data_IF_888117065581
#
_entry.id   IF_888117065581
#
_cell.length_a   1.000
_cell.length_b   1.000
_cell.length_c   1.000
_cell.angle_alpha   90.00
_cell.angle_beta   90.00
_cell.angle_gamma   90.00
#
_symmetry.space_group_name_H-M   'P 1'
#
loop_
_entity.id
_entity.type
_entity.pdbx_description
1 polymer ?
#
# COMPACT_ATOMS: atom_id res chain seq x y z
N UNK A 1 9.20 -13.39 -9.10
CA UNK A 1 8.83 -13.22 -9.52
C UNK A 1 7.18 -12.85 -8.65
N UNK A 2 6.37 -11.94 -8.64
CA UNK A 2 5.45 -11.33 -8.09
C UNK A 2 4.80 -11.95 -8.82
N UNK A 3 3.54 -13.18 -7.89
CA UNK A 3 2.57 -13.69 -8.60
C UNK A 3 1.12 -13.13 -8.11
N UNK A 4 1.04 -12.41 -7.14
CA UNK A 4 0.18 -11.74 -7.15
C UNK A 4 0.25 -10.73 -5.84
N UNK A 5 -0.83 -9.53 -5.92
CA UNK A 5 -1.23 -9.08 -4.38
C UNK A 5 -2.26 -8.77 -3.95
N UNK A 6 -2.26 -9.12 -2.63
CA UNK A 6 -3.27 -8.43 -1.81
C UNK A 6 -3.64 -6.87 -1.41
N UNK A 7 -4.44 -6.00 -1.13
CA UNK A 7 -4.40 -5.18 -0.76
C UNK A 7 -5.06 -4.73 0.37
N UNK A 8 -4.06 -4.60 1.60
CA UNK A 8 -4.28 -3.76 2.91
C UNK A 8 -4.16 -2.41 3.07
N UNK A 9 -4.90 -2.12 4.04
CA UNK A 9 -5.19 -0.41 4.29
C UNK A 9 -5.33 -0.21 5.79
N UNK A 10 -4.27 -0.16 6.24
CA UNK A 10 -4.24 0.41 7.62
C UNK A 10 -5.69 1.12 8.37
N UNK A 11 -5.78 1.05 9.48
CA UNK A 11 -7.11 2.14 9.96
C UNK A 11 -6.52 3.14 10.26
N UNK A 12 -7.45 4.00 9.24
CA UNK A 12 -7.84 5.79 9.69
C UNK A 12 -8.10 6.31 10.75
N UNK A 13 -7.34 6.80 11.48
CA UNK A 13 -7.65 8.11 13.05
C UNK A 13 -9.15 8.13 12.73
N UNK A 14 -10.26 8.08 13.70
CA UNK A 14 -11.62 7.79 14.20
C UNK A 14 -12.19 9.55 13.47
N UNK A 15 -11.16 10.66 13.71
CA UNK A 15 -11.21 11.97 13.35
C UNK A 15 -11.00 12.23 11.59
N UNK A 16 -10.12 11.38 10.91
CA UNK A 16 -10.32 11.38 9.71
C UNK A 16 -11.75 10.58 9.47
N UNK A 17 -12.09 9.22 10.11
CA UNK A 17 -13.09 8.87 9.87
C UNK A 17 -14.27 9.92 9.54
N UNK A 18 -14.51 10.54 10.74
CA UNK A 18 -15.85 11.43 10.34
C UNK A 18 -15.92 12.14 10.39
N UNK A 19 -14.65 12.83 9.15
CA UNK A 19 -14.28 13.96 8.23
C UNK A 19 -14.83 12.97 6.92
N UNK A 20 -14.93 11.94 6.78
CA UNK A 20 -15.43 11.20 5.47
C UNK A 20 -14.26 10.25 4.86
N UNK A 21 -12.82 10.23 5.43
CA UNK A 21 -12.06 9.50 4.63
C UNK A 21 -12.38 7.76 5.12
N UNK A 22 -12.35 7.22 4.67
CA UNK A 22 -12.79 5.72 4.59
C UNK A 22 -11.83 4.59 4.17
N UNK A 23 -11.05 3.96 4.87
CA UNK A 23 -10.58 2.77 4.50
C UNK A 23 -10.94 1.98 3.07
N UNK A 24 -12.22 1.68 3.13
CA UNK A 24 -12.76 1.07 2.02
C UNK A 24 -12.62 1.75 0.51
N UNK A 25 -12.89 3.04 0.86
CA UNK A 25 -12.90 3.96 -0.81
C UNK A 25 -10.99 4.08 -0.99
N UNK A 26 -10.06 3.70 -0.19
CA UNK A 26 -8.51 3.79 -0.57
C UNK A 26 -8.47 2.75 -0.97
N UNK A 27 -8.94 1.12 -0.34
CA UNK A 27 -8.48 0.38 -1.03
C UNK A 27 -9.15 -0.32 -2.34
N UNK A 28 -11.11 0.03 -2.36
CA UNK A 28 -11.22 0.42 -3.63
C UNK A 28 -10.71 0.90 -4.56
N UNK A 29 -10.27 2.41 -4.48
CA UNK A 29 -8.87 3.17 -5.23
C UNK A 29 -7.77 1.92 -6.03
N UNK A 30 -6.72 1.52 -4.84
CA UNK A 30 -5.87 1.15 -5.38
C UNK A 30 -6.51 -0.28 -6.03
N UNK A 31 -7.46 -1.11 -5.47
CA UNK A 31 -7.40 -2.17 -6.44
C UNK A 31 -7.82 -2.17 -7.92
N UNK A 32 -8.51 -0.78 -7.85
CA UNK A 32 -9.09 -0.37 -9.37
C UNK A 32 -7.50 -0.16 -9.90
N UNK A 33 -6.97 0.70 -9.68
CA UNK A 33 -5.59 0.80 -10.32
C UNK A 33 -4.92 -0.11 -10.86
N UNK A 34 -4.68 -1.16 -9.94
CA UNK A 34 -3.60 -2.56 -10.08
C UNK A 34 -4.67 -3.45 -10.85
N UNK A 35 -5.88 -3.71 -10.46
CA UNK A 35 -6.75 -4.11 -12.16
C UNK A 35 -7.00 -3.98 -13.61
N UNK A 36 -6.72 -2.22 -13.60
CA UNK A 36 -6.34 -1.83 -15.12
C UNK A 36 -4.70 -1.85 -15.19
N UNK A 37 -4.09 -2.38 -14.38
CA UNK A 37 -2.59 -2.28 -14.63
C UNK A 37 -2.27 -3.56 -14.94
N UNK A 38 -3.79 -4.67 -15.23
CA UNK A 38 -3.32 -6.05 -15.05
C UNK A 38 -2.30 -6.90 -13.85
N UNK A 39 -2.57 -6.34 -12.62
CA UNK A 39 -1.56 -6.74 -12.01
C UNK A 39 -3.06 -7.87 -10.74
N UNK A 40 -1.96 -9.02 -11.05
CA UNK A 40 -3.18 -9.98 -10.71
C UNK A 40 -3.78 -9.87 -9.04
N UNK A 41 -4.70 -9.85 -8.35
CA UNK A 41 -5.44 -9.20 -6.70
C UNK A 41 -5.10 -10.77 -6.10
N UNK A 42 -4.84 -10.98 -5.01
CA UNK A 42 -5.50 -11.94 -4.28
C UNK A 42 -5.90 -11.41 -2.99
N UNK A 43 -6.48 -12.49 -2.49
CA UNK A 43 -7.48 -11.98 -1.05
C UNK A 43 -6.79 -11.99 -0.11
N UNK A 44 -7.27 -11.32 1.26
CA UNK A 44 -6.25 -10.67 2.05
C UNK A 44 -5.56 -11.90 2.94
N UNK A 45 -6.05 -13.10 2.80
CA UNK A 45 -5.42 -13.85 3.31
C UNK A 45 -4.77 -15.02 2.51
N UNK A 46 -4.61 -14.93 0.89
CA UNK A 46 -4.21 -15.61 0.08
C UNK A 46 -2.47 -15.17 -0.39
N UNK A 47 -2.18 -14.36 -0.06
CA UNK A 47 -0.56 -14.03 -0.27
C UNK A 47 0.03 -14.83 0.01
N UNK A 48 0.68 -14.87 1.90
CA UNK A 48 0.91 -15.91 2.68
C UNK A 48 0.95 -17.79 1.79
N UNK A 49 -0.12 -17.76 1.12
CA UNK A 49 0.21 -19.36 0.64
C UNK A 49 0.29 -19.36 -0.57
N UNK A 50 0.44 -18.61 -1.03
CA UNK A 50 0.91 -18.70 -2.82
C UNK A 50 1.91 -18.21 -2.85
N UNK A 51 3.34 -18.94 -4.02
CA UNK A 51 4.07 -19.07 -4.03
C UNK A 51 4.48 -17.77 -5.03
N UNK A 52 5.30 -16.62 -4.28
CA UNK A 52 5.46 -15.54 -4.98
C UNK A 52 4.23 -14.58 -4.79
N UNK A 53 3.29 -15.15 -3.69
CA UNK A 53 2.40 -13.65 -2.90
C UNK A 53 3.21 -12.28 -2.17
N UNK A 54 2.43 -11.71 -2.44
CA UNK A 54 2.21 -10.70 -1.49
C UNK A 54 1.05 -9.49 -1.37
N UNK A 55 1.63 -8.60 -0.41
CA UNK A 55 0.43 -7.67 -0.22
C UNK A 55 1.20 -6.40 -0.37
N UNK A 56 0.61 -5.02 -0.67
CA UNK A 56 0.40 -4.16 -0.37
C UNK A 56 -0.74 -3.64 0.69
N UNK A 57 0.55 -2.66 1.51
CA UNK A 57 0.00 -1.97 2.55
C UNK A 57 -0.21 -0.91 2.49
N UNK A 58 -1.02 -0.32 2.45
CA UNK A 58 -1.48 1.71 2.32
C UNK A 58 -1.79 1.98 4.00
N UNK A 59 -0.95 2.76 4.43
CA UNK A 59 -0.54 2.95 5.72
C UNK A 59 -1.34 5.05 5.72
N UNK A 60 -2.30 4.94 6.33
CA UNK A 60 -2.67 6.70 6.56
C UNK A 60 -2.75 7.40 7.89
N UNK A 61 -1.99 7.53 8.11
CA UNK A 61 -1.59 8.35 9.51
C UNK A 61 -2.08 10.02 9.16
N UNK A 62 -3.09 10.47 9.89
CA UNK A 62 -3.94 12.23 9.85
C UNK A 62 -4.08 12.51 10.80
N UNK A 63 -3.21 13.55 11.45
CA UNK A 63 -3.31 14.14 12.69
C UNK A 63 -4.46 15.67 12.33
N UNK A 64 -5.26 15.69 12.88
CA UNK A 64 -6.39 17.30 12.73
C UNK A 64 -5.73 18.39 13.25
N UNK A 65 -5.34 19.55 12.64
CA UNK A 65 -4.46 20.72 13.40
C UNK A 65 -5.56 21.20 14.83
N UNK A 66 -5.01 21.51 16.22
CA UNK A 66 -5.87 22.29 16.97
C UNK A 66 -7.07 23.55 16.19
N UNK A 67 -6.53 24.17 14.94
CA UNK A 67 -7.38 25.14 14.18
C UNK A 67 -8.92 24.70 13.95
N UNK A 68 -8.65 23.29 13.72
CA UNK A 68 -9.64 22.31 13.02
C UNK A 68 -9.86 22.56 11.03
N UNK A 69 -9.05 23.14 10.32
CA UNK A 69 -8.99 23.69 9.15
C UNK A 69 -8.46 22.63 8.36
N UNK A 70 -7.46 22.15 8.92
CA UNK A 70 -6.35 20.96 8.14
C UNK A 70 -6.70 20.06 9.24
N UNK A 71 -5.14 18.40 8.26
CA UNK A 71 -4.69 17.26 8.61
C UNK A 71 -3.39 17.64 8.25
N UNK A 72 -2.41 17.80 8.92
CA UNK A 72 -0.89 16.48 8.82
C UNK A 72 -1.72 15.32 8.70
N UNK A 73 -1.27 15.04 7.09
CA UNK A 73 -1.09 13.45 6.62
C UNK A 73 0.26 13.37 6.54
N UNK A 74 0.49 11.73 6.38
CA UNK A 74 1.41 11.00 5.96
C UNK A 74 0.72 9.39 5.52
N UNK A 75 1.18 9.37 4.39
CA UNK A 75 0.92 8.26 3.35
C UNK A 75 1.87 7.31 3.75
N UNK A 76 2.16 6.07 3.28
CA UNK A 76 3.03 4.82 3.28
C UNK A 76 2.51 4.28 2.70
N UNK A 77 2.94 3.43 1.65
CA UNK A 77 2.77 2.45 0.09
C UNK A 77 3.87 1.43 0.09
N UNK A 78 3.66 0.03 0.86
CA UNK A 78 4.81 -1.11 1.14
C UNK A 78 4.10 -1.92 0.27
N UNK A 79 5.18 -2.41 -0.29
CA UNK A 79 5.17 -3.96 -0.49
C UNK A 79 5.90 -5.10 0.53
N UNK A 80 5.27 -5.82 0.68
CA UNK A 80 5.34 -6.76 1.65
C UNK A 80 5.54 -8.06 0.99
N UNK A 81 6.59 -8.90 1.43
CA UNK A 81 7.03 -10.07 0.53
C UNK A 81 7.42 -11.08 1.64
N UNK A 82 7.60 -12.03 1.46
CA UNK A 82 7.85 -13.65 2.07
C UNK A 82 9.74 -13.50 2.11
N UNK A 83 10.10 -13.14 2.89
CA UNK A 83 11.92 -13.20 3.04
C UNK A 83 12.45 -13.74 3.83
N UNK A 84 13.59 -14.64 3.97
CA UNK A 84 14.26 -15.61 5.14
C UNK A 84 15.12 -14.85 5.27
N UNK A 85 15.27 -15.09 6.70
CA UNK A 85 16.71 -14.30 7.98
C UNK A 85 17.56 -15.51 7.75
N UNK A 86 18.73 -15.82 7.16
CA UNK A 86 19.48 -17.00 7.52
C UNK A 86 20.29 -16.75 9.03
N UNK A 87 19.80 -17.50 9.62
CA UNK A 87 20.16 -18.03 11.09
C UNK A 87 21.56 -18.90 11.46
N UNK A 88 22.35 -18.59 10.99
CA UNK A 88 23.68 -19.05 11.20
C UNK A 88 23.98 -19.59 12.52
N UNK A 89 23.19 -18.45 13.43
CA UNK A 89 23.68 -18.79 15.05
C UNK A 89 22.23 -19.43 15.60
N UNK A 90 21.06 -19.61 14.79
CA UNK A 90 19.75 -20.39 15.73
C UNK A 90 19.64 -21.42 15.21
N UNK A 91 20.55 -22.08 14.14
CA UNK A 91 19.94 -23.01 13.95
C UNK A 91 18.64 -23.63 12.89
N UNK A 92 18.28 -22.79 12.74
CA UNK A 92 17.03 -22.79 11.72
C UNK A 92 17.08 -21.31 10.95
N UNK A 93 16.30 -21.20 10.20
CA UNK A 93 16.05 -19.79 8.98
C UNK A 93 14.59 -19.52 9.55
N UNK A 94 14.43 -17.81 9.85
CA UNK A 94 12.93 -17.64 9.86
C UNK A 94 12.56 -17.07 8.83
N UNK A 95 11.19 -17.27 8.50
CA UNK A 95 10.67 -16.94 7.43
C UNK A 95 9.70 -15.73 7.71
N UNK A 96 9.75 -14.61 7.73
CA UNK A 96 8.40 -13.52 7.83
C UNK A 96 8.29 -12.74 6.47
N UNK A 97 7.08 -11.82 6.59
CA UNK A 97 7.12 -10.43 5.85
C UNK A 97 8.04 -9.83 5.88
N UNK A 98 8.19 -8.50 4.84
CA UNK A 98 9.02 -7.73 5.29
C UNK A 98 8.80 -7.09 4.50
N UNK A 99 8.68 -5.74 4.15
CA UNK A 99 8.62 -4.42 3.20
C UNK A 99 9.93 -4.83 2.38
N UNK A 100 9.72 -4.45 0.84
CA UNK A 100 11.04 -4.91 0.03
C UNK A 100 10.85 -3.81 -0.55
N UNK A 101 9.53 -2.92 -1.17
CA UNK A 101 9.65 -1.55 -1.75
C UNK A 101 8.88 -0.95 -1.32
N UNK A 102 8.67 0.69 -0.55
CA UNK A 102 8.25 1.41 -0.31
C UNK A 102 8.04 2.87 -0.64
N UNK A 103 7.03 3.62 -1.16
CA UNK A 103 7.49 4.87 -0.81
C UNK A 103 6.14 5.65 -0.50
N UNK A 104 6.52 6.53 -0.27
CA UNK A 104 5.61 7.91 0.74
C UNK A 104 5.27 9.26 0.72
N UNK A 105 4.63 10.00 1.39
CA UNK A 105 4.37 11.52 0.97
C UNK A 105 4.24 11.83 2.45
N UNK A 106 4.28 13.15 3.07
CA UNK A 106 4.02 14.07 4.12
C UNK A 106 3.23 15.23 3.37
N UNK A 107 1.94 15.66 3.32
CA UNK A 107 1.18 16.82 2.76
C UNK A 107 0.17 17.01 3.86
N UNK A 108 -0.16 18.60 3.71
CA UNK A 108 -1.17 19.11 4.67
C UNK A 108 -2.64 19.25 3.63
N UNK A 109 -3.97 18.46 4.06
CA UNK A 109 -4.90 18.41 3.41
C UNK A 109 -6.03 19.12 4.14
N UNK A 110 -7.11 20.16 3.99
CA UNK A 110 -7.96 20.75 4.06
C UNK A 110 -8.94 19.96 4.75
N UNK A 111 -9.38 20.31 6.14
CA UNK A 111 -10.42 19.17 6.74
C UNK A 111 -11.73 18.87 5.45
N UNK A 112 -12.49 19.96 5.14
CA UNK A 112 -13.48 19.89 4.24
C UNK A 112 -13.06 19.29 3.22
N UNK A 113 -11.77 18.39 2.59
CA UNK A 113 -11.35 17.75 1.56
C UNK A 113 -10.33 16.67 2.06
N UNK A 114 -10.35 16.10 3.10
CA UNK A 114 -9.24 15.49 3.55
C UNK A 114 -9.61 13.65 2.43
N UNK A 115 -10.76 13.26 2.02
CA UNK A 115 -10.74 12.77 1.34
C UNK A 115 -10.48 12.38 -0.20
N UNK A 116 -10.62 13.99 -0.47
CA UNK A 116 -9.82 14.04 -1.94
C UNK A 116 -8.65 13.88 -2.44
N UNK A 117 -7.80 14.58 -1.15
CA UNK A 117 -6.89 15.01 -0.84
C UNK A 117 -5.83 13.59 -0.70
N UNK A 118 -6.20 12.96 0.22
CA UNK A 118 -5.90 11.73 0.32
C UNK A 118 -5.81 10.57 -0.66
N UNK A 119 -7.10 10.20 -1.34
CA UNK A 119 -7.51 9.56 -2.78
C UNK A 119 -6.70 10.10 -3.90
N UNK A 120 -6.01 11.35 -4.01
CA UNK A 120 -5.54 11.49 -4.99
C UNK A 120 -4.28 11.00 -4.90
N UNK A 121 -3.40 11.96 -3.49
CA UNK A 121 -1.92 11.33 -2.89
C UNK A 121 -1.75 9.55 -2.84
N UNK A 122 -2.87 8.92 -2.59
CA UNK A 122 -2.74 7.15 -2.55
C UNK A 122 -2.82 7.10 -3.92
N UNK A 123 -3.13 7.61 -5.17
CA UNK A 123 -3.47 7.34 -6.62
C UNK A 123 -2.12 7.19 -7.44
N UNK A 124 -1.49 8.49 -6.89
CA UNK A 124 -0.55 9.19 -7.16
C UNK A 124 0.86 7.59 -6.81
N UNK A 125 1.01 7.66 -5.50
CA UNK A 125 1.94 6.65 -5.06
C UNK A 125 1.76 5.11 -6.02
N UNK A 126 0.62 4.72 -5.90
CA UNK A 126 -0.63 3.62 -6.09
C UNK A 126 0.35 3.99 -7.88
N UNK A 127 0.74 4.71 -9.04
CA UNK A 127 0.88 4.43 -10.03
C UNK A 127 2.83 4.61 -10.03
N UNK A 128 3.24 5.37 -8.98
CA UNK A 128 4.55 4.72 -8.82
C UNK A 128 4.81 3.08 -8.56
N UNK A 129 4.10 2.28 -7.62
CA UNK A 129 4.31 1.38 -7.60
C UNK A 129 3.77 0.71 -9.08
N UNK A 130 2.84 0.79 -9.58
CA UNK A 130 2.20 0.29 -10.66
C UNK A 130 4.01 0.09 -12.10
N UNK A 131 4.13 1.19 -11.61
CA UNK A 131 5.43 1.59 -12.76
C UNK A 131 6.70 0.89 -12.10
N UNK A 132 6.95 1.06 -10.98
CA UNK A 132 8.09 0.19 -10.87
C UNK A 132 7.63 -1.62 -10.81
N UNK A 133 6.58 -2.34 -10.38
CA UNK A 133 6.30 -3.00 -10.27
C UNK A 133 6.52 -4.12 -11.97
N UNK A 134 5.52 -3.37 -12.95
CA UNK A 134 5.74 -3.40 -14.02
C UNK A 134 7.27 -3.80 -14.69
N UNK A 135 8.45 -2.99 -14.41
CA UNK A 135 9.63 -2.65 -15.25
C UNK A 135 10.36 -3.45 -14.46
N UNK A 136 9.82 -4.51 -13.19
CA UNK A 136 11.08 -5.61 -12.78
C UNK A 136 10.52 -6.71 -12.68
N UNK A 137 8.82 -6.95 -12.89
CA UNK A 137 8.25 -8.27 -13.25
C UNK A 137 7.52 -8.48 -14.58
N UNK A 138 7.54 -7.36 -15.72
CA UNK A 138 7.17 -8.01 -16.85
C UNK A 138 8.30 -8.29 -17.27
N UNK A 139 8.17 -9.84 -17.71
CA UNK A 139 9.25 -10.11 -18.61
C UNK A 139 9.10 -8.74 -20.06
N UNK A 140 10.70 -8.27 -20.48
CA UNK A 140 10.62 -7.74 -21.50
C UNK A 140 9.87 -8.47 -22.78
N UNK A 141 8.43 -8.13 -23.28
CA UNK A 141 8.07 -8.76 -24.24
C UNK A 141 9.55 -8.76 -25.73
N UNK A 142 9.85 -9.89 -25.68
CA UNK A 142 10.93 -10.16 -26.54
C UNK A 142 11.08 -9.45 -27.89
N UNK A 143 12.08 -8.65 -28.10
CA UNK A 143 12.57 -8.14 -29.20
C UNK A 143 14.09 -8.41 -29.36
#
# INVERSE_FOLDING_TARGET
DISGVAVMVDEVSATARADGLLESDIKALVISKLEKANIILLEDREWYSVFGGAYLLVEVIASKYESGASYAVFIDLELHQTVVLFGKKLGQNITTAAPTWSTGKLLSCPADGIKTCVETSVGELTDMFIKDYIEVNSAKIAK
#
